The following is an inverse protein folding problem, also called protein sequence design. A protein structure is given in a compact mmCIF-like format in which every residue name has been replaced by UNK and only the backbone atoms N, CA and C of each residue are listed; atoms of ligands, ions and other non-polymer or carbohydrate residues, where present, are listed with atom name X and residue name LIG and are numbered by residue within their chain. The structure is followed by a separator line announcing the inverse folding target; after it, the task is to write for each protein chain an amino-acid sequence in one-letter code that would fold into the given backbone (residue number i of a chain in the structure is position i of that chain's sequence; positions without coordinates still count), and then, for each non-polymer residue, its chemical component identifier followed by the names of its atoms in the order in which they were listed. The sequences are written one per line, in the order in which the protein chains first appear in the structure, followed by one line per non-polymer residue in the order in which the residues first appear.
data_IF_994476321165
#
_entry.id   IF_994476321165
#
_cell.length_a   1.000
_cell.length_b   1.000
_cell.length_c   1.000
_cell.angle_alpha   90.00
_cell.angle_beta   90.00
_cell.angle_gamma   90.00
#
_symmetry.space_group_name_H-M   'P 1'
#
loop_
_entity.id
_entity.type
_entity.pdbx_description
1 polymer ?
#
# COMPACT_ATOMS: atom_id res chain seq x y z
N UNK A 1 71.99 13.45 8.36
CA UNK A 1 71.06 13.42 6.70
C UNK A 1 69.41 13.21 7.35
N UNK A 2 68.90 14.09 7.34
CA UNK A 2 67.59 14.27 8.09
C UNK A 2 66.74 12.92 7.58
N UNK A 3 66.36 12.17 8.16
CA UNK A 3 64.81 11.55 8.26
C UNK A 3 63.52 11.77 9.43
N UNK A 4 62.68 12.86 9.35
CA UNK A 4 61.63 13.15 9.81
C UNK A 4 60.57 11.71 9.84
N UNK A 5 60.28 11.02 10.97
CA UNK A 5 58.90 10.09 10.69
C UNK A 5 57.83 10.78 11.36
N UNK A 6 56.62 11.39 10.81
CA UNK A 6 55.59 11.72 11.27
C UNK A 6 54.88 10.83 11.99
N UNK A 7 54.28 11.06 13.31
CA UNK A 7 53.41 10.54 13.60
C UNK A 7 51.94 10.57 13.24
N UNK A 8 51.14 9.93 12.45
CA UNK A 8 49.70 10.25 12.38
C UNK A 8 49.05 9.72 13.53
N UNK A 9 48.18 9.92 14.10
CA UNK A 9 46.98 10.23 14.96
C UNK A 9 45.91 9.35 14.27
N UNK A 10 46.02 8.21 14.76
CA UNK A 10 44.51 7.41 14.37
C UNK A 10 43.65 7.76 15.95
N UNK A 11 42.66 9.12 15.65
CA UNK A 11 41.71 8.93 16.85
C UNK A 11 40.84 7.59 16.29
N UNK A 12 41.02 6.42 16.93
CA UNK A 12 39.62 5.01 16.45
C UNK A 12 38.72 6.01 17.72
N UNK A 13 37.52 6.58 16.91
CA UNK A 13 36.03 6.76 17.35
C UNK A 13 35.27 5.43 17.75
N UNK A 14 35.31 4.73 18.79
CA UNK A 14 34.77 3.64 19.36
C UNK A 14 33.65 4.36 19.38
N UNK A 15 32.26 4.39 18.37
CA UNK A 15 30.72 4.13 18.67
C UNK A 15 30.49 2.64 19.50
N UNK A 16 30.70 3.43 20.62
CA UNK A 16 29.64 1.75 21.73
C UNK A 16 28.47 2.45 21.51
N UNK A 17 27.54 1.20 20.32
CA UNK A 17 25.97 1.13 20.54
C UNK A 17 25.77 0.63 22.00
N UNK A 18 24.93 1.78 22.67
CA UNK A 18 23.86 0.81 23.58
C UNK A 18 23.52 0.04 23.55
N UNK A 19 23.44 -1.45 23.03
CA UNK A 19 22.54 -2.06 23.09
C UNK A 19 22.08 -1.75 24.70
N UNK A 20 20.90 -1.44 24.84
CA UNK A 20 19.74 -1.48 25.72
C UNK A 20 19.40 -2.69 25.79
N UNK A 21 19.62 -4.23 26.16
CA UNK A 21 18.95 -5.25 26.59
C UNK A 21 17.64 -5.08 27.03
N UNK A 22 16.56 -4.50 26.19
CA UNK A 22 14.89 -4.36 26.69
C UNK A 22 14.87 -5.62 27.44
N UNK A 23 14.31 -5.56 28.72
CA UNK A 23 13.81 -6.58 29.50
C UNK A 23 12.03 -7.14 28.74
N UNK A 24 12.41 -8.00 28.95
CA UNK A 24 11.21 -8.71 28.12
C UNK A 24 11.28 -10.29 27.66
N UNK A 25 12.54 -10.61 28.41
CA UNK A 25 12.35 -12.52 28.77
C UNK A 25 11.60 -13.01 29.46
N UNK A 26 10.98 -12.92 30.35
CA UNK A 26 9.44 -12.86 31.29
C UNK A 26 8.30 -13.61 30.26
N UNK A 27 7.80 -12.90 29.06
CA UNK A 27 6.88 -12.89 28.29
C UNK A 27 7.36 -13.49 27.48
N UNK A 28 8.87 -13.98 26.65
CA UNK A 28 8.89 -15.41 26.09
C UNK A 28 9.05 -16.14 26.58
N UNK A 29 9.86 -16.62 27.57
CA UNK A 29 9.61 -18.09 28.38
C UNK A 29 8.20 -18.50 28.93
N UNK A 30 7.83 -17.62 29.07
CA UNK A 30 5.70 -17.94 28.90
C UNK A 30 5.22 -18.68 28.23
N UNK A 31 5.94 -17.76 26.83
CA UNK A 31 4.64 -18.52 25.52
C UNK A 31 5.72 -19.83 24.99
N UNK A 32 7.15 -20.02 25.70
CA UNK A 32 7.94 -21.56 25.11
C UNK A 32 7.29 -22.28 26.14
N UNK A 33 6.81 -22.09 27.28
CA UNK A 33 6.62 -23.24 28.48
C UNK A 33 4.83 -23.36 27.66
N UNK A 34 4.67 -22.42 27.21
CA UNK A 34 2.62 -22.90 26.60
C UNK A 34 3.11 -23.56 25.20
N UNK A 35 3.65 -23.65 24.52
CA UNK A 35 3.97 -24.17 23.11
C UNK A 35 4.29 -26.03 24.07
N UNK A 36 5.67 -25.81 24.78
CA UNK A 36 5.95 -26.93 25.16
C UNK A 36 5.18 -27.69 25.62
N UNK A 37 3.57 -26.67 26.83
CA UNK A 37 2.37 -27.79 26.87
C UNK A 37 1.41 -28.58 25.71
N UNK A 38 1.35 -27.26 24.74
CA UNK A 38 0.44 -27.62 23.49
C UNK A 38 0.90 -28.86 22.97
N UNK A 39 2.63 -29.07 22.89
CA UNK A 39 3.28 -30.26 22.26
C UNK A 39 2.55 -31.72 23.32
N UNK A 40 2.46 -31.24 24.00
CA UNK A 40 2.36 -32.60 24.81
C UNK A 40 0.93 -32.70 24.79
N UNK A 41 -0.11 -32.13 24.70
CA UNK A 41 -1.36 -32.33 24.32
C UNK A 41 -1.47 -32.46 23.15
N UNK A 42 -0.76 -32.27 21.85
CA UNK A 42 -0.84 -32.94 20.52
C UNK A 42 -0.42 -34.59 20.27
N UNK A 43 0.47 -34.67 21.05
CA UNK A 43 0.65 -36.33 21.59
C UNK A 43 -0.33 -36.74 22.04
N UNK A 44 -0.82 -36.81 23.55
CA UNK A 44 -1.89 -37.34 23.92
C UNK A 44 -3.34 -37.63 23.33
N UNK A 45 -3.73 -36.13 22.46
CA UNK A 45 -4.76 -36.47 21.80
C UNK A 45 -4.88 -37.43 20.77
N UNK A 46 -6.01 -38.01 20.52
CA UNK A 46 -6.35 -39.22 19.36
C UNK A 46 -6.66 -38.84 18.13
N UNK A 47 -7.77 -37.28 18.47
CA UNK A 47 -8.59 -36.90 17.23
C UNK A 47 -8.02 -35.81 16.82
N UNK A 48 -7.78 -36.14 15.73
CA UNK A 48 -7.22 -35.11 14.09
C UNK A 48 -7.64 -33.88 14.07
N UNK A 49 -9.37 -34.05 14.01
CA UNK A 49 -9.97 -32.42 14.43
C UNK A 49 -9.31 -31.47 15.91
N UNK A 50 -9.09 -32.23 16.81
CA UNK A 50 -8.59 -31.77 17.94
C UNK A 50 -7.30 -30.89 17.80
N UNK A 51 -6.34 -32.39 17.20
CA UNK A 51 -4.76 -32.22 16.83
C UNK A 51 -4.94 -30.49 15.83
N UNK A 52 -5.59 -30.51 15.20
CA UNK A 52 -5.28 -29.39 14.03
C UNK A 52 -5.80 -28.42 14.75
N UNK A 53 -6.71 -27.71 15.66
CA UNK A 53 -7.01 -26.50 16.82
C UNK A 53 -5.60 -26.60 17.30
N UNK A 54 -5.07 -27.20 18.05
CA UNK A 54 -3.48 -27.46 19.03
C UNK A 54 -3.20 -26.87 17.93
N UNK A 55 -2.65 -27.25 16.73
CA UNK A 55 -1.44 -26.63 16.11
C UNK A 55 -1.83 -25.12 15.50
N UNK A 56 -3.07 -25.07 15.16
CA UNK A 56 -3.67 -23.71 15.19
C UNK A 56 -3.20 -22.65 16.09
N UNK A 57 -3.14 -23.41 17.42
CA UNK A 57 -2.55 -22.75 19.07
C UNK A 57 -1.01 -22.24 18.57
N UNK A 58 -0.71 -23.32 18.40
CA UNK A 58 1.00 -23.74 18.53
C UNK A 58 1.39 -22.40 17.68
N UNK A 59 0.81 -22.62 16.51
CA UNK A 59 1.06 -21.53 15.65
C UNK A 59 0.94 -19.56 15.57
N UNK A 60 -0.06 -19.65 16.33
CA UNK A 60 -0.20 -18.25 16.97
C UNK A 60 0.93 -17.84 18.07
N UNK A 61 1.21 -19.18 18.58
CA UNK A 61 2.30 -18.80 19.54
C UNK A 61 3.55 -18.67 18.92
N UNK A 62 4.16 -19.53 18.18
CA UNK A 62 5.36 -19.19 17.64
C UNK A 62 5.31 -17.59 16.70
N UNK A 63 4.19 -17.28 16.16
CA UNK A 63 4.21 -16.12 15.47
C UNK A 63 3.79 -14.98 16.81
N UNK A 64 3.97 -14.98 18.02
CA UNK A 64 4.63 -13.95 19.06
C UNK A 64 6.41 -14.33 18.99
N UNK A 65 6.70 -15.28 19.27
CA UNK A 65 8.24 -15.40 19.02
C UNK A 65 8.87 -15.01 18.29
N UNK A 66 7.89 -14.60 16.93
CA UNK A 66 8.23 -13.97 15.98
C UNK A 66 8.90 -14.90 14.81
N UNK A 67 8.66 -16.34 15.18
CA UNK A 67 9.24 -17.13 14.40
C UNK A 67 7.70 -17.35 13.68
N UNK A 68 8.59 -17.13 11.95
CA UNK A 68 7.02 -16.99 10.88
C UNK A 68 7.48 -18.29 10.29
N UNK A 69 8.50 -19.08 9.92
CA UNK A 69 8.66 -20.62 9.28
C UNK A 69 8.34 -21.33 10.17
N UNK A 70 8.28 -21.62 11.50
CA UNK A 70 7.68 -22.56 12.30
C UNK A 70 5.59 -22.34 12.32
N UNK A 71 6.02 -21.26 12.40
CA UNK A 71 4.27 -21.11 12.47
C UNK A 71 3.21 -21.28 11.34
N UNK A 72 4.00 -20.91 9.93
CA UNK A 72 3.79 -21.62 8.98
C UNK A 72 3.33 -22.55 8.69
N UNK A 73 4.61 -23.75 8.99
CA UNK A 73 4.25 -25.17 9.04
C UNK A 73 3.24 -25.61 9.60
N UNK A 74 3.13 -25.40 10.85
CA UNK A 74 2.10 -25.54 12.00
C UNK A 74 0.64 -25.52 11.19
N UNK A 75 0.47 -24.23 10.51
CA UNK A 75 -0.94 -24.00 9.96
C UNK A 75 -0.85 -25.09 8.57
N UNK A 76 -0.09 -25.47 8.35
CA UNK A 76 -0.16 -26.34 7.00
C UNK A 76 -0.49 -27.90 7.65
N UNK A 77 0.69 -28.54 8.73
CA UNK A 77 -0.19 -29.15 9.54
C UNK A 77 -1.47 -29.39 10.03
N UNK A 78 -1.64 -28.12 10.62
CA UNK A 78 -3.47 -28.36 10.58
C UNK A 78 -4.17 -28.56 9.49
N UNK A 79 -3.78 -28.06 8.72
CA UNK A 79 -4.93 -27.91 7.73
C UNK A 79 -4.89 -29.28 6.38
N UNK A 80 -3.37 -30.02 6.70
CA UNK A 80 -3.47 -31.60 6.62
C UNK A 80 -4.05 -32.65 7.13
N UNK A 81 -4.08 -32.53 8.92
CA UNK A 81 -4.97 -32.96 10.00
C UNK A 81 -6.26 -32.79 9.62
N UNK A 82 -6.98 -31.32 9.40
CA UNK A 82 -8.67 -31.48 9.33
C UNK A 82 -8.46 -29.83 8.26
N UNK A 83 -8.98 -30.42 7.25
CA UNK A 83 -9.41 -29.35 6.19
C UNK A 83 -10.63 -29.08 5.68
N UNK A 84 -10.60 -27.37 7.36
CA UNK A 84 -11.79 -26.89 7.89
C UNK A 84 -11.38 -25.89 7.45
N UNK A 85 -12.76 -24.84 7.01
CA UNK A 85 -13.04 -23.18 6.34
C UNK A 85 -12.33 -22.08 7.52
N UNK A 86 -12.57 -22.73 9.05
CA UNK A 86 -12.13 -21.92 9.64
C UNK A 86 -10.48 -22.15 10.02
N UNK A 87 -10.11 -23.09 9.56
CA UNK A 87 -8.54 -23.04 9.55
C UNK A 87 -8.08 -22.65 8.47
N UNK A 88 -8.43 -22.69 7.72
CA UNK A 88 -8.10 -22.07 6.38
C UNK A 88 -7.96 -20.72 6.43
N UNK A 89 -8.90 -19.94 6.79
CA UNK A 89 -9.81 -18.57 7.22
C UNK A 89 -8.39 -18.19 8.12
N UNK A 90 -8.25 -18.80 9.13
CA UNK A 90 -6.85 -18.43 10.09
C UNK A 90 -5.99 -18.20 9.24
N UNK A 91 -4.87 -19.35 8.61
CA UNK A 91 -4.10 -19.07 7.91
C UNK A 91 -3.71 -18.56 6.88
N UNK A 92 -5.16 -18.12 6.36
CA UNK A 92 -5.14 -16.30 5.18
C UNK A 92 -5.11 -15.37 6.05
N UNK A 93 -5.30 -15.13 7.38
CA UNK A 93 -5.02 -13.96 7.84
C UNK A 93 -3.15 -14.02 8.59
N UNK A 94 -3.23 -14.99 9.19
CA UNK A 94 -1.84 -15.42 9.10
C UNK A 94 -0.69 -14.89 7.87
N UNK A 95 -0.83 -15.33 6.46
CA UNK A 95 -0.25 -14.80 5.40
C UNK A 95 -0.69 -13.29 5.08
N UNK A 96 -1.85 -12.75 5.73
CA UNK A 96 -1.62 -11.24 5.27
C UNK A 96 -0.52 -10.65 6.45
N UNK A 97 -0.94 -11.06 7.60
CA UNK A 97 -0.20 -10.13 9.03
C UNK A 97 1.29 -10.51 8.68
N UNK A 98 1.69 -11.78 8.25
CA UNK A 98 3.32 -11.40 7.69
C UNK A 98 3.49 -11.07 6.39
N UNK A 99 2.76 -10.39 5.54
CA UNK A 99 3.22 -9.60 4.21
C UNK A 99 2.74 -9.89 3.24
N UNK A 100 2.66 -11.47 3.20
CA UNK A 100 2.39 -12.31 2.36
C UNK A 100 0.62 -12.01 1.11
N UNK A 101 0.62 -10.92 0.94
CA UNK A 101 -1.02 -10.69 0.44
C UNK A 101 -1.22 -10.93 -0.74
N UNK A 102 -0.20 -11.87 -1.56
CA UNK A 102 -0.80 -12.38 -2.83
C UNK A 102 -1.34 -14.16 -2.23
N UNK A 103 -0.51 -14.55 -1.32
CA UNK A 103 -0.61 -15.81 -1.18
C UNK A 103 -1.98 -15.83 0.23
N UNK A 104 -2.19 -14.34 0.83
CA UNK A 104 -3.49 -14.07 1.61
C UNK A 104 -4.99 -14.11 0.53
N UNK A 105 -4.27 -12.89 -0.30
CA UNK A 105 -5.63 -13.71 -1.42
C UNK A 105 -5.93 -14.65 -1.85
N UNK A 106 -5.23 -15.42 -2.36
CA UNK A 106 -5.51 -16.84 -2.66
C UNK A 106 -6.25 -17.85 -1.79
N UNK A 107 -5.13 -17.02 -0.96
CA UNK A 107 -6.38 -18.51 0.42
C UNK A 107 -7.55 -18.01 1.11
N UNK A 108 -8.11 -17.19 0.94
CA UNK A 108 -8.99 -16.11 1.28
C UNK A 108 -10.06 -16.41 0.07
N UNK A 109 -9.68 -16.21 -1.08
CA UNK A 109 -10.39 -16.83 -2.35
C UNK A 109 -10.76 -18.25 -2.16
N UNK A 110 -9.84 -19.11 -2.10
CA UNK A 110 -10.53 -20.65 -1.68
C UNK A 110 -11.25 -20.85 -0.59
N UNK A 111 -11.35 -20.09 0.73
CA UNK A 111 -12.00 -20.29 1.75
C UNK A 111 -13.46 -19.96 0.97
N UNK A 112 -13.38 -18.82 0.17
CA UNK A 112 -14.95 -18.59 -0.29
C UNK A 112 -16.12 -19.81 -1.26
N UNK A 113 -14.55 -20.19 -1.77
CA UNK A 113 -15.24 -21.57 -2.82
C UNK A 113 -14.96 -22.89 -2.33
N UNK A 114 -14.23 -22.93 -1.13
CA UNK A 114 -15.02 -24.08 -0.64
C UNK A 114 -15.90 -24.08 0.53
N UNK A 115 -15.53 -22.78 1.17
CA UNK A 115 -16.58 -23.10 2.55
C UNK A 115 -17.63 -21.31 2.20
N UNK A 116 -18.69 -21.69 1.30
CA UNK A 116 -19.05 -20.71 1.15
C UNK A 116 -19.86 -19.69 2.33
N UNK A 117 -20.08 -20.26 3.16
CA UNK A 117 -20.96 -19.94 4.60
C UNK A 117 -20.15 -18.77 4.97
N UNK A 118 -18.56 -19.04 5.20
CA UNK A 118 -17.62 -17.97 5.74
C UNK A 118 -17.64 -16.83 4.82
N UNK A 119 -18.27 -16.48 3.84
CA UNK A 119 -17.99 -15.28 3.34
C UNK A 119 -17.97 -13.66 4.02
N UNK A 120 -18.68 -13.74 5.13
CA UNK A 120 -18.85 -12.38 5.72
C UNK A 120 -16.98 -12.12 5.83
N UNK A 121 -16.48 -12.70 6.44
CA UNK A 121 -15.03 -12.34 7.21
C UNK A 121 -13.67 -12.80 5.98
N UNK A 122 -14.20 -14.18 5.06
CA UNK A 122 -12.83 -14.12 3.96
C UNK A 122 -13.19 -13.55 2.89
N UNK A 123 -14.47 -12.80 2.62
CA UNK A 123 -15.05 -11.89 1.69
C UNK A 123 -13.91 -10.39 2.25
N UNK A 124 -14.29 -9.88 3.49
CA UNK A 124 -13.24 -8.49 4.04
C UNK A 124 -11.61 -8.98 4.22
N UNK A 125 -11.63 -9.96 4.29
CA UNK A 125 -9.75 -10.06 3.79
C UNK A 125 -9.60 -10.66 2.74
N UNK A 126 -10.29 -11.06 1.93
CA UNK A 126 -9.95 -11.13 0.35
C UNK A 126 -9.23 -9.73 -0.27
N UNK A 127 -10.45 -8.92 0.16
CA UNK A 127 -11.19 -7.67 -0.55
C UNK A 127 -9.45 -6.52 -0.19
N UNK A 128 -9.08 -6.69 1.39
CA UNK A 128 -7.97 -6.19 1.20
C UNK A 128 -6.60 -6.46 1.23
N UNK A 129 -6.13 -7.93 1.54
CA UNK A 129 -5.24 -8.54 0.94
C UNK A 129 -5.14 -8.39 -0.86
N UNK A 130 -6.50 -8.22 -1.56
CA UNK A 130 -6.00 -8.28 -2.96
C UNK A 130 -5.82 -6.21 -3.37
N UNK A 131 -6.00 -5.51 -2.38
CA UNK A 131 -5.60 -4.07 -2.47
C UNK A 131 -4.04 -3.55 -2.49
N UNK A 132 -3.96 -3.94 -0.82
CA UNK A 132 -2.49 -4.75 -0.69
C UNK A 132 -1.20 -5.01 -1.27
N UNK A 133 -1.88 -6.52 -2.02
CA UNK A 133 -1.07 -7.28 -3.47
C UNK A 133 -1.08 -5.80 -4.38
N UNK A 134 -1.48 -5.60 -4.55
CA UNK A 134 -2.30 -4.01 -6.12
C UNK A 134 -1.09 -2.99 -5.49
N UNK A 135 -0.89 -2.91 -4.62
CA UNK A 135 -0.36 -1.15 -3.67
C UNK A 135 1.23 -2.21 -4.44
N UNK A 136 1.54 -3.10 -3.40
CA UNK A 136 3.43 -3.95 -3.60
C UNK A 136 3.75 -3.93 -5.06
N UNK A 137 2.55 -4.47 -6.17
CA UNK A 137 2.42 -4.63 -7.34
C UNK A 137 3.12 -3.41 -8.18
N UNK A 138 2.25 -1.94 -7.74
CA UNK A 138 2.81 -0.94 -8.50
C UNK A 138 3.78 -0.51 -7.94
N UNK A 139 4.09 -0.40 -6.74
CA UNK A 139 5.65 -0.21 -6.31
C UNK A 139 6.73 -1.05 -6.73
N UNK A 140 6.40 -2.17 -7.30
CA UNK A 140 7.59 -3.01 -7.74
C UNK A 140 7.80 -2.35 -9.32
N UNK A 141 6.59 -2.43 -9.77
CA UNK A 141 6.27 -1.95 -11.19
C UNK A 141 5.78 -0.52 -11.18
N UNK A 142 6.62 0.37 -10.87
CA UNK A 142 6.11 2.41 -10.63
C UNK A 142 5.97 2.39 -12.26
N UNK A 143 4.49 3.34 -13.00
CA UNK A 143 4.16 3.65 -13.83
C UNK A 143 4.88 4.34 -14.84
N UNK A 144 5.88 4.06 -15.70
CA UNK A 144 7.32 4.99 -16.50
C UNK A 144 6.10 5.48 -17.51
N UNK A 145 5.85 6.67 -17.65
CA UNK A 145 5.17 7.56 -18.56
C UNK A 145 6.25 7.66 -19.48
N UNK A 146 6.81 6.96 -20.28
CA UNK A 146 7.79 7.46 -21.66
C UNK A 146 7.64 8.45 -22.54
N UNK A 147 7.78 9.84 -22.47
CA UNK A 147 7.52 10.97 -23.74
C UNK A 147 8.38 10.72 -24.87
N UNK A 148 8.31 9.36 -25.54
CA UNK A 148 8.89 9.69 -26.67
C UNK A 148 8.84 10.57 -28.04
N UNK A 149 7.92 10.76 -27.93
CA UNK A 149 7.25 11.81 -28.87
C UNK A 149 7.63 13.33 -28.94
N UNK A 150 8.77 14.09 -29.25
CA UNK A 150 8.73 15.07 -29.48
C UNK A 150 7.22 16.31 -29.72
N UNK A 151 7.41 17.28 -28.66
CA UNK A 151 7.17 18.27 -28.47
C UNK A 151 6.30 19.08 -29.73
N UNK A 152 4.93 18.38 -30.69
CA UNK A 152 4.83 19.04 -31.60
C UNK A 152 4.07 20.16 -31.51
N UNK A 153 5.25 21.19 -31.93
CA UNK A 153 5.49 22.37 -32.14
C UNK A 153 3.75 23.13 -33.13
N UNK A 154 3.50 22.26 -33.69
CA UNK A 154 2.55 22.33 -35.20
C UNK A 154 1.24 21.96 -34.09
N UNK A 155 0.86 21.22 -32.94
CA UNK A 155 -0.10 21.02 -32.62
C UNK A 155 -0.82 22.06 -32.10
N UNK A 156 -1.98 22.65 -32.78
CA UNK A 156 -3.33 23.38 -32.56
C UNK A 156 -4.03 22.48 -31.75
N UNK A 157 -4.53 23.54 -30.86
CA UNK A 157 -5.83 23.21 -29.64
C UNK A 157 -6.67 24.21 -30.29
N UNK A 158 -8.13 23.64 -29.64
CA UNK A 158 -9.18 24.59 -29.72
C UNK A 158 -9.25 25.37 -29.31
N UNK A 159 -8.68 25.98 -28.00
CA UNK A 159 -8.25 27.02 -27.36
C UNK A 159 -7.06 27.90 -28.47
N UNK A 160 -6.79 27.64 -29.19
CA UNK A 160 -5.47 28.15 -30.06
C UNK A 160 -6.26 28.44 -31.00
N UNK A 161 -7.44 27.67 -31.58
CA UNK A 161 -8.38 27.62 -32.79
C UNK A 161 -9.04 29.27 -32.91
N UNK A 162 -10.07 28.69 -31.34
CA UNK A 162 -10.97 30.02 -30.83
C UNK A 162 -10.08 31.12 -30.45
N UNK A 163 -8.52 31.17 -29.92
CA UNK A 163 -8.17 32.49 -30.12
C UNK A 163 -7.86 33.46 -31.35
N UNK A 164 -7.50 32.54 -32.00
CA UNK A 164 -7.75 32.94 -33.42
C UNK A 164 -8.62 33.55 -34.41
N UNK A 165 -9.70 33.01 -34.27
CA UNK A 165 -11.03 33.38 -34.79
C UNK A 165 -11.65 34.96 -33.89
N UNK A 166 -11.78 34.49 -32.69
CA UNK A 166 -11.88 35.81 -31.95
C UNK A 166 -10.82 36.96 -32.30
N UNK A 167 -9.64 36.71 -32.81
CA UNK A 167 -8.61 37.82 -32.71
C UNK A 167 -8.96 38.38 -34.31
N UNK A 168 -9.76 37.47 -35.66
CA UNK A 168 -10.10 37.49 -36.91
C UNK A 168 -11.40 38.66 -36.58
N UNK A 169 -12.18 38.09 -35.62
CA UNK A 169 -13.69 39.22 -35.56
C UNK A 169 -13.06 39.88 -34.93
N UNK A 170 -12.68 40.68 -33.88
CA UNK A 170 -11.78 41.74 -33.91
C UNK A 170 -11.14 42.65 -34.72
N UNK A 171 -10.20 42.02 -35.36
CA UNK A 171 -9.69 42.93 -36.46
C UNK A 171 -11.15 42.84 -37.97
N UNK A 172 -11.86 42.11 -37.77
CA UNK A 172 -12.74 42.31 -39.27
C UNK A 172 -13.67 43.56 -38.47
N UNK A 173 -14.07 43.26 -36.87
CA UNK A 173 -14.80 44.95 -36.64
C UNK A 173 -13.68 46.11 -36.67
N UNK A 174 -12.72 45.78 -36.25
CA UNK A 174 -11.74 47.38 -36.13
C UNK A 174 -12.22 47.85 -37.55
N UNK A 175 -11.77 46.91 -38.66
CA UNK A 175 -11.88 47.31 -39.87
C UNK A 175 -12.82 48.34 -40.69
N UNK A 176 -14.30 47.27 -40.33
CA UNK A 176 -15.31 47.84 -40.52
C UNK A 176 -16.04 49.18 -40.04
N UNK A 177 -15.62 49.57 -38.86
CA UNK A 177 -15.62 50.61 -37.85
C UNK A 177 -15.18 51.89 -38.43
N UNK A 178 -13.84 51.62 -38.82
CA UNK A 178 -12.66 52.74 -39.52
C UNK A 178 -13.00 53.29 -41.00
N UNK A 179 -14.01 52.71 -41.89
CA UNK A 179 -14.59 52.78 -43.23
C UNK A 179 -15.93 53.50 -43.15
N UNK A 180 -16.81 53.62 -41.51
CA UNK A 180 -17.53 54.32 -42.02
C UNK A 180 -17.27 55.93 -41.21
N UNK A 181 -17.50 56.78 -41.91
CA UNK A 181 -16.62 58.03 -41.38
C UNK A 181 -17.87 58.55 -40.31
N UNK A 182 -17.10 59.52 -39.48
CA UNK A 182 -17.64 60.66 -38.41
C UNK A 182 -19.40 60.70 -38.58
N UNK A 183 -19.89 60.72 -37.31
CA UNK A 183 -20.27 61.14 -36.14
C UNK A 183 -20.03 61.31 -34.97
N UNK A 184 -20.13 62.23 -34.28
CA UNK A 184 -19.94 62.69 -32.85
C UNK A 184 -21.08 62.35 -32.32
N UNK A 185 -21.42 61.34 -31.23
CA UNK A 185 -21.92 61.05 -30.22
C UNK A 185 -21.78 60.56 -28.82
N UNK A 186 -21.30 61.99 -27.68
CA UNK A 186 -21.39 61.85 -26.72
C UNK A 186 -22.52 61.16 -26.11
N UNK A 187 -22.37 60.44 -24.83
CA UNK A 187 -23.10 59.43 -24.07
C UNK A 187 -22.23 58.51 -22.94
N UNK A 188 -22.83 59.25 -22.22
CA UNK A 188 -22.94 59.16 -20.67
C UNK A 188 -22.02 57.83 -19.91
N UNK A 189 -21.48 57.66 -19.13
CA UNK A 189 -21.24 56.92 -18.00
C UNK A 189 -22.25 56.24 -17.38
N UNK A 190 -22.24 55.05 -17.63
CA UNK A 190 -23.37 54.10 -16.64
C UNK A 190 -22.62 53.22 -16.16
N UNK A 191 -22.78 53.18 -14.44
CA UNK A 191 -22.02 52.46 -13.21
C UNK A 191 -22.36 51.11 -13.89
N UNK A 192 -20.75 50.04 -13.32
CA UNK A 192 -21.20 48.20 -13.12
C UNK A 192 -21.90 48.62 -11.98
N UNK A 193 -22.72 47.09 -12.21
CA UNK A 193 -23.64 46.45 -10.54
C UNK A 193 -22.23 45.53 -9.85
N UNK A 194 -21.75 45.50 -9.05
CA UNK A 194 -21.28 44.36 -8.19
C UNK A 194 -21.61 43.18 -8.73
N UNK A 195 -20.60 42.22 -8.14
CA UNK A 195 -21.05 40.86 -8.13
C UNK A 195 -21.31 40.21 -6.83
N UNK A 196 -22.18 39.74 -6.45
CA UNK A 196 -22.37 39.35 -4.90
C UNK A 196 -21.79 37.75 -5.03
N UNK A 197 -20.85 37.54 -4.21
CA UNK A 197 -19.71 36.02 -4.33
C UNK A 197 -21.19 35.37 -3.17
N UNK A 198 -21.80 34.38 -3.26
CA UNK A 198 -22.04 33.38 -2.49
C UNK A 198 -20.82 32.01 -2.41
N UNK A 199 -20.40 32.02 -1.34
CA UNK A 199 -19.58 30.45 -1.25
C UNK A 199 -20.69 29.82 -0.44
N UNK A 200 -20.80 28.20 -1.11
CA UNK A 200 -21.56 27.32 -0.21
C UNK A 200 -20.12 26.10 0.15
#
# INVERSE_FOLDING_TARGET
MHCKIGIALLVSTVFFMVQTPNVSFSSQENIQQLIDMINQQIQEVDSEDEKAKLCCHRARNHLKLKDIETAEQDYLEALELSYSGWILNEYSYFLYRTGEYQRAYRASQKVLEDFPHLSGDAGKLKKIAYEKYQEEYREQNPITIIMDTPANTNRVTRHDLLKKTARKDALIFSNVVSSSGTSSKKSTKKSAPKKKTVRS
#
